data_IF_602319323963
#
_entry.id   IF_602319323963
#
_cell.length_a   1.000
_cell.length_b   1.000
_cell.length_c   1.000
_cell.angle_alpha   90.00
_cell.angle_beta   90.00
_cell.angle_gamma   90.00
#
_symmetry.space_group_name_H-M   'P 1'
#
loop_
_entity.id
_entity.type
_entity.pdbx_description
1 polymer ?
#
# COMPACT_ATOMS: atom_id res chain seq x y z
N UNK A 1 -33.74 43.25 -63.69
CA UNK A 1 -32.77 42.77 -64.18
C UNK A 1 -31.12 42.97 -63.34
N UNK A 2 -30.74 42.34 -62.18
CA UNK A 2 -30.02 42.33 -61.12
C UNK A 2 -29.84 41.06 -60.26
N UNK A 3 -29.19 40.13 -60.38
CA UNK A 3 -29.19 38.90 -59.30
C UNK A 3 -28.29 39.48 -58.54
N UNK A 4 -28.44 39.89 -56.97
CA UNK A 4 -28.06 40.15 -55.80
C UNK A 4 -27.71 38.60 -55.29
N UNK A 5 -26.35 37.91 -55.53
CA UNK A 5 -25.93 36.65 -54.62
C UNK A 5 -25.86 37.61 -53.04
N UNK A 6 -26.45 36.68 -52.49
CA UNK A 6 -25.87 36.59 -51.36
C UNK A 6 -25.37 35.31 -50.96
N UNK A 7 -24.39 36.25 -50.05
CA UNK A 7 -22.99 35.06 -49.73
C UNK A 7 -23.39 34.80 -48.04
N UNK A 8 -23.78 33.83 -47.63
CA UNK A 8 -24.09 33.70 -46.02
C UNK A 8 -22.35 32.98 -45.64
N UNK A 9 -21.82 33.68 -44.71
CA UNK A 9 -20.63 33.12 -44.16
C UNK A 9 -21.27 32.29 -42.88
N UNK A 10 -21.15 30.69 -43.15
CA UNK A 10 -21.31 29.73 -42.49
C UNK A 10 -20.20 30.04 -41.37
N UNK A 11 -20.30 30.75 -40.07
CA UNK A 11 -19.75 30.58 -38.58
C UNK A 11 -19.34 29.28 -38.22
N UNK A 12 -18.25 28.22 -38.54
CA UNK A 12 -18.24 26.73 -38.17
C UNK A 12 -18.29 27.38 -36.73
N UNK A 13 -18.57 27.16 -35.39
CA UNK A 13 -18.09 27.59 -34.17
C UNK A 13 -17.60 26.03 -34.06
N UNK A 14 -16.63 25.70 -33.77
CA UNK A 14 -15.85 24.49 -33.40
C UNK A 14 -15.99 24.42 -31.69
N UNK A 15 -17.21 23.87 -31.30
CA UNK A 15 -16.82 23.17 -30.03
C UNK A 15 -16.40 22.42 -29.92
N UNK A 16 -14.87 22.19 -29.29
CA UNK A 16 -14.16 21.15 -29.00
C UNK A 16 -15.03 20.32 -28.00
N UNK A 17 -14.67 19.13 -28.67
CA UNK A 17 -15.23 18.00 -27.58
C UNK A 17 -14.52 18.13 -26.15
N UNK A 18 -15.36 18.17 -24.91
CA UNK A 18 -15.04 17.00 -23.68
C UNK A 18 -16.06 16.46 -23.86
N UNK A 19 -16.09 15.21 -23.88
CA UNK A 19 -16.93 14.25 -23.54
C UNK A 19 -16.06 12.93 -24.27
N UNK A 20 -15.18 12.22 -23.49
CA UNK A 20 -14.28 11.24 -23.93
C UNK A 20 -13.73 10.77 -22.25
N UNK A 21 -15.28 10.36 -21.89
CA UNK A 21 -15.53 9.56 -20.53
C UNK A 21 -15.69 8.44 -20.75
N UNK A 22 -14.43 7.56 -21.18
CA UNK A 22 -14.83 6.54 -21.58
C UNK A 22 -13.72 5.47 -21.70
N UNK A 23 -12.68 5.83 -20.33
CA UNK A 23 -11.53 4.74 -20.24
C UNK A 23 -11.57 5.10 -18.76
N UNK A 24 -11.38 3.78 -18.36
CA UNK A 24 -10.98 3.46 -16.80
C UNK A 24 -9.29 3.73 -16.03
N UNK A 25 -9.73 4.91 -16.06
CA UNK A 25 -8.61 5.96 -15.54
C UNK A 25 -8.91 5.74 -14.11
N UNK A 26 -7.86 5.57 -13.10
CA UNK A 26 -8.03 5.70 -11.57
C UNK A 26 -8.31 7.24 -11.30
N UNK A 27 -9.77 7.63 -11.46
CA UNK A 27 -9.31 9.20 -10.91
C UNK A 27 -9.35 9.62 -9.61
N UNK A 28 -9.29 11.14 -9.38
CA UNK A 28 -8.53 11.58 -8.13
C UNK A 28 -9.35 11.23 -6.72
N UNK A 29 -10.58 10.25 -7.29
CA UNK A 29 -11.27 9.79 -5.76
C UNK A 29 -10.66 8.48 -5.26
N UNK A 30 -9.75 7.53 -5.92
CA UNK A 30 -9.27 6.63 -5.68
C UNK A 30 -7.68 7.15 -4.20
N UNK A 31 -7.39 8.29 -4.52
CA UNK A 31 -6.35 9.05 -3.09
C UNK A 31 -6.83 9.52 -2.45
N UNK A 32 -6.60 9.88 -1.39
CA UNK A 32 -6.71 11.25 -0.19
C UNK A 32 -5.49 11.20 0.00
N UNK A 33 -4.91 12.81 -0.18
CA UNK A 33 -4.34 13.23 0.41
C UNK A 33 -3.59 13.09 1.86
N UNK A 34 -2.68 12.52 2.27
CA UNK A 34 -1.65 12.32 3.85
C UNK A 34 -0.89 13.55 4.23
N UNK A 35 -1.23 14.73 4.94
CA UNK A 35 -0.25 15.35 5.16
C UNK A 35 0.67 15.02 6.14
N UNK A 36 2.00 15.44 5.93
CA UNK A 36 3.18 15.30 6.96
C UNK A 36 2.41 15.97 8.69
N UNK A 37 1.21 15.09 9.00
CA UNK A 37 1.08 15.98 10.36
C UNK A 37 0.85 13.93 11.17
N UNK A 38 0.09 13.69 11.84
CA UNK A 38 -0.27 12.71 12.83
C UNK A 38 -1.43 12.21 12.52
N UNK A 39 -1.29 10.95 11.77
CA UNK A 39 -2.32 10.47 11.17
C UNK A 39 -2.98 9.25 11.87
N UNK A 40 -4.29 8.61 12.32
CA UNK A 40 -4.54 7.45 12.69
C UNK A 40 -4.35 6.08 11.49
N UNK A 41 -3.82 5.21 11.48
CA UNK A 41 -4.07 3.87 10.07
C UNK A 41 -4.36 3.03 10.37
N UNK A 42 -4.84 2.50 9.67
CA UNK A 42 -5.95 1.22 10.05
C UNK A 42 -7.10 1.63 10.42
N UNK A 43 -7.83 0.63 11.15
CA UNK A 43 -8.63 0.80 12.64
C UNK A 43 -8.56 1.90 13.07
N UNK A 44 -7.37 3.18 13.15
CA UNK A 44 -6.81 3.64 14.19
C UNK A 44 -6.24 3.48 15.35
N UNK A 45 -5.53 2.52 15.46
CA UNK A 45 -5.59 1.63 16.67
C UNK A 45 -3.41 1.79 16.78
N UNK A 46 -3.25 2.56 15.89
CA UNK A 46 -1.77 3.13 15.49
C UNK A 46 -1.92 4.43 14.72
N UNK A 47 -0.85 5.36 15.56
CA UNK A 47 -0.98 6.97 15.20
C UNK A 47 0.39 6.93 14.83
N UNK A 48 0.92 7.14 13.37
CA UNK A 48 1.92 7.91 12.40
C UNK A 48 2.25 8.85 11.87
N UNK A 49 3.17 9.71 11.54
CA UNK A 49 3.32 10.90 11.51
C UNK A 49 4.81 10.87 10.08
N UNK A 50 4.42 10.72 8.50
CA UNK A 50 5.09 10.66 7.79
C UNK A 50 5.61 12.09 7.64
N UNK A 51 7.14 12.39 7.65
CA UNK A 51 8.11 13.24 7.26
C UNK A 51 7.25 14.29 6.15
N UNK A 52 7.09 14.15 4.81
CA UNK A 52 5.97 14.65 3.93
C UNK A 52 4.44 14.00 3.22
N UNK A 53 3.91 15.11 2.64
CA UNK A 53 2.84 14.28 1.94
C UNK A 53 3.02 12.86 1.17
N UNK A 54 1.98 12.42 1.55
CA UNK A 54 1.80 10.98 0.76
C UNK A 54 0.20 10.66 0.24
N UNK A 55 -0.11 9.83 -0.48
CA UNK A 55 -1.39 9.41 -1.04
C UNK A 55 -2.02 8.32 -0.32
N UNK A 56 -3.00 8.38 0.76
CA UNK A 56 -3.97 7.40 0.68
C UNK A 56 -4.60 6.70 -0.10
N UNK A 57 -4.44 5.01 -0.75
CA UNK A 57 -5.00 4.17 -2.13
C UNK A 57 -6.37 3.84 -0.99
N UNK A 58 -7.54 4.73 -1.78
CA UNK A 58 -8.47 4.29 -1.33
C UNK A 58 -9.27 3.09 -1.39
N UNK A 59 -9.28 2.69 -2.96
CA UNK A 59 -9.44 1.36 -3.11
C UNK A 59 -8.14 0.33 -2.96
N UNK A 60 -8.66 -0.24 -1.94
CA UNK A 60 -7.56 -1.53 -1.72
C UNK A 60 -7.21 -2.03 -2.27
N UNK A 61 -6.12 -2.45 -3.01
CA UNK A 61 -5.84 -3.72 -4.18
C UNK A 61 -5.64 -4.97 -3.64
N UNK A 62 -5.68 -5.11 -2.04
CA UNK A 62 -5.67 -5.97 -1.47
C UNK A 62 -6.97 -6.42 -0.57
N UNK A 63 -7.68 -5.69 -0.09
CA UNK A 63 -9.16 -5.67 0.22
C UNK A 63 -9.54 -5.33 1.69
N UNK A 64 -10.53 -4.87 1.75
CA UNK A 64 -11.56 -4.60 3.02
C UNK A 64 -11.14 -5.13 4.46
N UNK A 65 -9.59 -5.25 5.11
CA UNK A 65 -9.61 -5.34 6.12
C UNK A 65 -8.96 -4.46 6.81
N UNK A 66 -10.19 -3.70 7.46
CA UNK A 66 -9.99 -2.94 8.73
C UNK A 66 -8.99 -2.16 9.54
N UNK A 67 -7.88 -3.16 9.51
CA UNK A 67 -6.37 -3.38 10.37
C UNK A 67 -5.55 -2.57 9.38
N UNK A 68 -5.69 -2.66 8.03
CA UNK A 68 -5.01 -2.73 7.06
C UNK A 68 -4.97 -0.93 6.40
N UNK A 69 -4.58 -0.35 6.10
CA UNK A 69 -4.16 0.70 5.10
C UNK A 69 -2.71 1.27 4.30
N UNK A 70 -3.18 1.43 3.58
CA UNK A 70 -2.03 1.97 2.05
C UNK A 70 -1.75 2.76 1.92
N UNK A 71 -0.04 3.36 1.71
CA UNK A 71 -0.32 4.68 0.96
C UNK A 71 0.83 4.43 -0.09
N UNK A 72 1.05 5.30 -0.74
CA UNK A 72 1.63 6.03 -1.94
C UNK A 72 2.29 7.11 -2.15
N UNK A 73 3.75 7.26 -2.38
CA UNK A 73 4.30 8.32 -3.19
C UNK A 73 3.81 8.80 -4.94
N UNK A 74 4.72 7.50 -5.27
CA UNK A 74 4.76 7.29 -6.76
C UNK A 74 3.57 6.67 -7.77
N UNK A 75 2.83 5.96 -6.86
CA UNK A 75 1.52 4.84 -7.26
C UNK A 75 1.94 4.03 -6.76
N UNK A 76 0.38 3.20 -6.88
CA UNK A 76 0.96 1.48 -6.03
C UNK A 76 1.87 0.55 -6.78
N UNK A 77 1.93 0.50 -8.12
CA UNK A 77 2.87 -0.16 -8.94
C UNK A 77 4.13 -0.25 -8.90
N UNK A 78 4.96 1.50 -7.93
CA UNK A 78 6.42 1.53 -7.75
C UNK A 78 6.63 1.83 -6.43
N UNK A 79 5.92 2.08 -5.35
CA UNK A 79 5.99 2.55 -4.14
C UNK A 79 4.95 1.93 -3.42
N UNK A 80 5.09 1.21 -1.77
CA UNK A 80 3.93 1.63 -1.15
C UNK A 80 4.71 1.54 0.26
N UNK A 81 3.77 2.23 1.54
CA UNK A 81 4.15 1.62 2.90
C UNK A 81 2.48 1.42 3.02
N UNK A 82 2.43 0.01 3.94
CA UNK A 82 1.52 -0.77 3.94
C UNK A 82 1.59 -1.08 6.06
N UNK A 83 0.27 -0.51 6.50
CA UNK A 83 0.22 -0.63 8.20
C UNK A 83 -0.93 -1.79 8.35
N UNK A 84 -0.29 -2.49 9.27
CA UNK A 84 -0.97 -3.34 9.53
C UNK A 84 -1.24 -2.90 11.52
N UNK A 85 -2.39 -2.59 11.85
CA UNK A 85 -2.87 -1.46 13.10
C UNK A 85 -3.76 -2.55 13.81
N UNK A 86 -3.33 -3.54 14.91
CA UNK A 86 -4.23 -3.96 16.00
C UNK A 86 -4.53 -5.05 15.23
N UNK A 87 -4.15 -6.25 14.23
CA UNK A 87 -4.71 -7.27 13.59
C UNK A 87 -4.81 -8.42 14.37
N UNK A 88 -6.19 -8.99 14.57
CA UNK A 88 -6.18 -9.82 15.98
C UNK A 88 -6.10 -11.31 15.50
N UNK A 89 -5.30 -11.90 16.50
CA UNK A 89 -5.34 -13.10 16.33
C UNK A 89 -6.41 -14.24 15.73
N UNK A 90 -6.20 -14.85 14.82
CA UNK A 90 -7.42 -15.84 13.86
C UNK A 90 -8.25 -15.08 12.60
N UNK A 91 -7.43 -13.78 12.67
CA UNK A 91 -7.33 -12.78 10.94
C UNK A 91 -6.79 -12.94 10.30
N UNK A 92 -6.77 -13.07 9.32
CA UNK A 92 -5.51 -12.81 7.62
C UNK A 92 -5.60 -11.24 7.56
N UNK A 93 -4.74 -11.51 6.80
CA UNK A 93 -3.96 -9.53 6.40
C UNK A 93 -4.93 -9.39 5.84
N UNK A 94 -5.81 -10.06 4.73
CA UNK A 94 -6.55 -9.89 3.70
C UNK A 94 -7.72 -10.45 3.61
N UNK A 95 -8.91 -10.09 3.05
CA UNK A 95 -9.95 -10.79 2.83
C UNK A 95 -9.82 -12.29 1.96
N UNK A 96 -10.11 -13.17 2.40
CA UNK A 96 -10.43 -14.26 1.24
C UNK A 96 -11.58 -15.16 1.43
N UNK A 97 -11.93 -15.82 0.69
CA UNK A 97 -12.72 -16.75 0.41
C UNK A 97 -12.27 -17.97 0.66
N UNK A 98 -13.55 -18.89 1.63
CA UNK A 98 -13.27 -20.44 2.32
C UNK A 98 -12.67 -21.04 1.09
N UNK A 99 -13.25 -20.73 -0.11
CA UNK A 99 -13.55 -21.59 -1.06
C UNK A 99 -12.55 -21.46 -2.15
N UNK A 100 -11.54 -20.49 -2.22
CA UNK A 100 -10.38 -19.97 -2.69
C UNK A 100 -9.15 -21.38 -2.11
N UNK A 101 -8.79 -21.76 -3.52
CA UNK A 101 -7.61 -22.96 -3.34
C UNK A 101 -6.29 -22.84 -2.60
N UNK A 102 -5.98 -21.25 -2.83
CA UNK A 102 -4.75 -20.43 -1.98
C UNK A 102 -4.88 -19.52 -1.34
N UNK A 103 -4.54 -19.89 0.10
CA UNK A 103 -5.04 -18.71 1.02
C UNK A 103 -3.97 -18.33 1.62
N UNK A 104 -4.07 -17.33 2.12
CA UNK A 104 -3.01 -16.36 2.94
C UNK A 104 -2.98 -17.29 4.26
N UNK A 105 -1.95 -17.62 5.20
CA UNK A 105 -2.17 -17.95 6.58
C UNK A 105 -2.65 -17.04 7.72
N UNK A 106 -3.51 -16.70 8.40
CA UNK A 106 -4.27 -16.18 9.46
C UNK A 106 -2.97 -15.77 10.58
N UNK A 107 -3.08 -15.04 10.88
CA UNK A 107 -1.95 -14.72 12.03
C UNK A 107 -1.97 -15.24 13.34
N UNK A 108 -1.42 -15.46 14.37
CA UNK A 108 -1.70 -16.05 15.31
C UNK A 108 -0.80 -15.27 16.42
N UNK A 109 -0.91 -14.93 17.79
CA UNK A 109 -0.39 -14.46 18.29
C UNK A 109 0.68 -15.27 18.66
N UNK A 110 1.20 -16.42 18.65
CA UNK A 110 1.96 -17.06 19.22
C UNK A 110 3.23 -17.21 18.44
N UNK A 111 2.79 -16.60 16.66
CA UNK A 111 3.89 -16.33 15.76
C UNK A 111 5.05 -15.73 16.38
N UNK A 112 6.52 -16.67 15.65
CA UNK A 112 7.31 -16.24 15.31
C UNK A 112 7.90 -15.24 14.75
N UNK A 113 8.67 -14.27 14.94
CA UNK A 113 9.33 -13.37 13.67
C UNK A 113 9.42 -14.38 12.15
N UNK A 114 10.14 -15.58 12.17
CA UNK A 114 9.91 -15.94 11.05
C UNK A 114 8.98 -16.35 10.57
N UNK A 115 7.82 -17.24 11.48
CA UNK A 115 6.94 -17.05 10.93
C UNK A 115 5.43 -16.00 10.27
N UNK A 116 5.88 -14.80 11.16
CA UNK A 116 5.26 -13.48 10.41
C UNK A 116 5.69 -13.62 9.13
N UNK A 117 7.14 -13.17 8.90
CA UNK A 117 7.64 -13.33 7.19
C UNK A 117 7.11 -14.23 6.62
N UNK A 118 7.13 -15.50 6.95
CA UNK A 118 6.66 -16.78 6.15
C UNK A 118 4.90 -16.53 5.52
N UNK A 119 4.21 -15.64 6.60
CA UNK A 119 2.83 -15.37 6.94
C UNK A 119 3.06 -14.51 5.13
N UNK A 120 3.61 -12.86 5.43
CA UNK A 120 3.93 -12.07 4.12
C UNK A 120 4.50 -12.62 3.31
N UNK A 121 5.33 -13.26 2.75
CA UNK A 121 5.82 -14.59 1.68
C UNK A 121 4.47 -14.89 0.84
N UNK A 122 3.91 -15.51 1.96
CA UNK A 122 2.35 -16.13 1.39
C UNK A 122 1.51 -15.07 1.01
N UNK A 123 1.15 -13.94 1.37
CA UNK A 123 0.80 -12.59 1.30
C UNK A 123 1.26 -12.42 -0.52
N UNK A 124 2.57 -11.90 -0.82
CA UNK A 124 2.73 -11.80 -1.54
C UNK A 124 2.64 -13.07 -2.74
N UNK A 125 3.20 -14.29 -2.56
CA UNK A 125 2.87 -15.51 -4.00
C UNK A 125 1.31 -15.52 -4.11
N UNK A 126 0.52 -15.42 -3.18
CA UNK A 126 -0.91 -15.86 -3.83
C UNK A 126 -1.92 -14.50 -3.90
N UNK A 127 -1.15 -13.20 -3.29
CA UNK A 127 -2.17 -11.95 -3.26
C UNK A 127 -1.49 -11.03 -4.34
N UNK A 128 0.01 -10.68 -4.36
CA UNK A 128 0.96 -9.80 -5.14
C UNK A 128 1.80 -10.47 -6.21
N UNK A 129 1.43 -11.78 -6.31
CA UNK A 129 1.67 -12.47 -7.89
C UNK A 129 3.18 -12.67 -7.86
N UNK A 130 3.97 -12.64 -6.93
CA UNK A 130 5.43 -13.16 -6.83
C UNK A 130 5.38 -13.81 -7.22
N UNK A 131 6.19 -14.15 -8.01
CA UNK A 131 6.87 -15.76 -8.46
C UNK A 131 8.15 -16.51 -7.92
N UNK A 132 9.21 -15.32 -7.49
CA UNK A 132 10.27 -15.60 -6.50
C UNK A 132 10.20 -14.77 -5.48
N UNK A 133 10.58 -14.97 -4.05
CA UNK A 133 10.34 -14.03 -2.87
C UNK A 133 11.99 -14.58 -1.91
N UNK A 134 12.77 -13.79 -1.31
CA UNK A 134 13.54 -14.18 -0.61
C UNK A 134 13.85 -12.74 0.30
N UNK A 135 13.52 -13.47 1.92
CA UNK A 135 13.86 -13.07 3.25
C UNK A 135 15.26 -12.57 2.87
N UNK A 136 15.81 -11.34 3.05
CA UNK A 136 17.30 -11.15 2.92
C UNK A 136 17.87 -10.81 4.74
N UNK A 137 17.32 -10.71 5.47
CA UNK A 137 17.29 -10.77 6.80
C UNK A 137 16.17 -10.78 8.00
N UNK A 138 16.50 -10.66 9.08
CA UNK A 138 15.67 -10.92 10.12
C UNK A 138 16.93 -10.46 11.44
N UNK A 139 16.01 -9.42 11.98
CA UNK A 139 16.40 -8.79 13.40
C UNK A 139 15.89 -8.38 14.20
N UNK A 140 15.92 -8.35 15.22
CA UNK A 140 15.51 -7.77 16.72
C UNK A 140 15.26 -6.46 15.99
N UNK A 141 13.88 -5.64 16.56
CA UNK A 141 13.99 -4.25 16.46
C UNK A 141 12.78 -3.72 17.52
N UNK A 142 13.05 -2.73 18.00
CA UNK A 142 12.23 -2.20 19.65
C UNK A 142 11.05 -1.55 18.07
N UNK A 143 9.68 -2.21 18.27
CA UNK A 143 8.54 -1.30 17.54
C UNK A 143 7.37 -0.97 18.52
N UNK A 144 6.71 0.37 18.87
CA UNK A 144 5.64 0.76 19.29
C UNK A 144 6.04 1.21 20.96
N UNK A 145 7.63 0.95 21.43
CA UNK A 145 8.24 0.81 22.67
C UNK A 145 8.18 -0.62 23.26
N UNK A 146 7.80 -1.65 22.38
CA UNK A 146 7.84 -3.06 22.45
C UNK A 146 8.55 -3.72 22.07
N UNK A 147 9.46 -5.19 22.25
CA UNK A 147 10.23 -5.85 21.49
C UNK A 147 9.39 -6.16 20.57
N UNK A 148 10.35 -6.51 18.82
CA UNK A 148 9.54 -6.53 17.80
C UNK A 148 10.25 -7.17 17.14
N UNK A 149 10.85 -6.92 15.66
CA UNK A 149 11.36 -7.53 14.74
C UNK A 149 11.54 -6.21 13.17
N UNK A 150 12.68 -6.46 12.78
CA UNK A 150 12.82 -5.93 11.41
C UNK A 150 12.59 -7.40 10.15
N UNK A 151 12.43 -7.22 9.11
CA UNK A 151 13.21 -8.40 7.91
C UNK A 151 13.17 -7.63 6.61
N UNK A 152 14.21 -7.89 5.89
CA UNK A 152 14.18 -7.31 4.67
C UNK A 152 14.04 -8.51 4.02
N UNK A 153 13.33 -7.76 3.23
CA UNK A 153 12.87 -8.90 1.36
C UNK A 153 13.21 -8.17 -0.04
N UNK A 154 13.14 -9.15 -0.91
CA UNK A 154 13.29 -8.77 -2.02
C UNK A 154 12.29 -10.08 -3.01
N UNK A 155 11.78 -9.62 -3.97
CA UNK A 155 10.50 -10.16 -4.50
C UNK A 155 10.36 -10.18 -5.93
N UNK A 156 10.08 -10.86 -7.06
CA UNK A 156 9.75 -10.90 -8.38
C UNK A 156 8.40 -10.31 -8.69
N UNK A 157 8.02 -9.61 -9.07
CA UNK A 157 6.49 -9.96 -9.48
C UNK A 157 6.11 -10.56 -10.88
N UNK A 158 5.15 -10.90 -11.31
CA UNK A 158 4.87 -11.88 -12.56
C UNK A 158 4.73 -10.79 -13.71
N UNK A 159 5.22 -8.81 -13.60
CA UNK A 159 5.48 -8.45 -14.74
C UNK A 159 7.05 -8.20 -14.92
N UNK A 160 7.93 -8.96 -14.40
CA UNK A 160 9.57 -9.19 -14.40
C UNK A 160 9.98 -8.46 -13.74
N UNK A 161 9.35 -7.46 -12.67
CA UNK A 161 9.95 -6.29 -11.79
C UNK A 161 10.14 -6.90 -10.59
N UNK A 162 11.67 -6.75 -10.15
CA UNK A 162 12.06 -6.78 -8.73
C UNK A 162 11.96 -5.53 -8.09
N UNK A 163 11.31 -5.89 -7.13
CA UNK A 163 10.88 -5.09 -5.63
C UNK A 163 11.68 -5.38 -4.55
N UNK A 164 11.95 -4.75 -3.79
CA UNK A 164 12.32 -4.67 -2.43
C UNK A 164 11.62 -3.94 -1.20
N UNK A 165 11.87 -4.85 -0.24
CA UNK A 165 11.08 -4.33 1.25
C UNK A 165 11.48 -4.50 2.19
N UNK A 166 11.18 -3.84 2.85
CA UNK A 166 11.07 -3.79 4.83
C UNK A 166 10.13 -3.83 5.62
N UNK A 167 9.80 -4.82 6.55
CA UNK A 167 9.05 -4.60 7.43
C UNK A 167 9.36 -4.31 9.01
N UNK A 168 8.72 -4.03 9.88
CA UNK A 168 8.96 -3.81 11.32
C UNK A 168 8.11 -4.11 11.73
N UNK A 169 7.63 -4.65 13.03
CA UNK A 169 6.86 -5.15 13.57
C UNK A 169 7.24 -5.88 15.35
N UNK A 170 5.66 -5.65 15.60
CA UNK A 170 5.66 -6.43 17.32
C UNK A 170 4.31 -6.69 16.86
N UNK A 171 4.20 -7.57 18.35
CA UNK A 171 2.75 -8.26 18.92
C UNK A 171 2.77 -7.60 20.04
N UNK A 172 1.44 -6.50 20.41
CA UNK A 172 1.02 -6.05 21.26
C UNK A 172 -0.07 -6.37 22.01
N UNK A 173 -0.58 -6.94 23.30
CA UNK A 173 -1.52 -7.37 23.94
C UNK A 173 -2.65 -8.82 22.89
N UNK A 174 -1.89 -9.55 21.84
CA UNK A 174 -2.36 -11.05 21.27
C UNK A 174 -2.54 -10.14 19.70
N UNK A 175 -1.93 -9.09 19.57
CA UNK A 175 -2.06 -8.42 18.25
C UNK A 175 -1.81 -7.63 17.22
N UNK A 176 -1.37 -8.05 15.94
CA UNK A 176 -0.52 -7.86 15.26
C UNK A 176 -0.13 -6.13 14.85
N UNK A 177 0.80 -5.65 15.29
CA UNK A 177 1.39 -4.38 14.42
C UNK A 177 2.50 -4.34 13.59
N UNK A 178 1.92 -3.86 12.63
CA UNK A 178 3.59 -3.67 11.62
C UNK A 178 3.54 -2.73 10.43
N UNK A 179 4.60 -2.08 10.58
CA UNK A 179 4.68 -1.46 8.55
C UNK A 179 5.52 -2.39 7.85
N UNK A 180 4.97 -1.78 6.30
CA UNK A 180 5.67 -2.73 5.93
C UNK A 180 5.88 -1.51 4.20
N UNK A 181 7.19 -1.65 4.38
CA UNK A 181 7.50 -1.15 2.72
C UNK A 181 7.88 -1.75 1.38
N UNK A 182 7.35 -1.56 0.67
CA UNK A 182 7.55 -2.54 -0.75
C UNK A 182 7.60 -0.96 -1.73
N UNK A 183 8.78 -1.92 -2.72
CA UNK A 183 9.11 -0.44 -3.89
C UNK A 183 10.12 -1.14 -4.93
N UNK A 184 9.71 -0.71 -5.66
CA UNK A 184 10.72 -0.80 -7.13
C UNK A 184 11.98 -1.11 -6.81
N UNK A 185 12.60 -2.04 -7.17
CA UNK A 185 14.13 -2.12 -6.53
C UNK A 185 15.35 -1.05 -7.05
N UNK A 186 15.14 -0.73 -8.23
CA UNK A 186 16.28 -0.03 -9.51
C UNK A 186 16.10 1.54 -8.79
N UNK A 187 15.12 1.96 -8.54
CA UNK A 187 15.15 3.46 -7.64
C UNK A 187 14.13 3.58 -6.85
N UNK A 188 12.80 2.91 -6.98
CA UNK A 188 12.17 3.69 -5.73
C UNK A 188 12.05 3.30 -4.40
N UNK A 189 12.57 1.65 -4.13
CA UNK A 189 13.12 1.56 -2.79
C UNK A 189 14.12 2.78 -2.33
N UNK A 190 15.28 3.06 -2.87
CA UNK A 190 16.08 3.97 -2.10
C UNK A 190 15.80 5.46 -2.23
N UNK A 191 14.57 5.85 -2.67
CA UNK A 191 14.17 7.50 -2.80
C UNK A 191 13.34 7.24 -1.80
N UNK A 192 12.86 6.67 -0.88
CA UNK A 192 12.05 6.54 -0.02
C UNK A 192 12.23 6.16 1.23
N UNK A 193 12.93 5.03 1.02
CA UNK A 193 13.51 4.48 2.53
C UNK A 193 13.62 5.49 3.38
N UNK A 194 14.12 6.24 3.67
CA UNK A 194 14.27 7.02 5.05
C UNK A 194 12.99 7.59 5.16
N UNK A 195 11.93 8.21 3.94
CA UNK A 195 10.79 8.46 4.96
C UNK A 195 10.26 7.00 5.18
N UNK A 196 9.74 6.34 5.01
CA UNK A 196 9.17 5.16 5.37
C UNK A 196 10.40 4.42 7.03
N UNK A 197 11.64 5.05 7.48
CA UNK A 197 12.15 4.57 8.40
C UNK A 197 11.30 5.67 9.52
N UNK A 198 11.41 7.27 9.23
CA UNK A 198 10.78 8.19 9.96
C UNK A 198 9.11 8.16 9.98
N UNK A 199 8.47 7.35 8.97
CA UNK A 199 6.95 7.21 9.38
C UNK A 199 7.05 6.05 10.58
N UNK A 200 8.01 4.50 10.23
CA UNK A 200 8.20 3.91 11.51
C UNK A 200 8.10 4.53 12.68
N UNK A 201 9.45 4.96 13.17
CA UNK A 201 9.80 5.86 14.27
C UNK A 201 9.09 6.26 14.91
N UNK A 202 8.35 6.99 14.15
CA UNK A 202 7.02 8.00 14.75
C UNK A 202 5.89 7.55 15.17
N UNK A 203 5.94 6.09 14.68
CA UNK A 203 4.84 4.98 15.35
C UNK A 203 4.54 4.77 16.57
N UNK A 204 2.95 5.19 17.31
CA UNK A 204 2.83 5.04 18.66
C UNK A 204 1.53 4.14 18.55
N UNK A 205 1.24 3.88 19.57
CA UNK A 205 -0.33 3.17 20.39
C UNK A 205 -1.59 4.36 20.39
N UNK A 206 -2.45 4.83 20.12
CA UNK A 206 -3.26 5.82 20.27
C UNK A 206 -3.78 5.53 21.63
N UNK A 207 -3.45 6.84 22.79
CA UNK A 207 -4.15 6.55 23.76
C UNK A 207 -5.52 6.42 24.17
#
# INVERSE_FOLDING_TARGET
>A
MFRRLLIAAASLALAACSTLDGGGGFGSSDYALVRATPHSVGDGAMVVTPPRDWNRIRARLFDDVRAVEDWTLNGPYLDGVSFISGLKSGKAIVRQDRQEYRQVPKYRADMTPPEVAAMLESLYRVRGGAVDFKTLGLAPRTFLGQPGYQFDFEHLDGDEVWRKGRAVGTTVNGRLYLTLYDAVRSHYYNAAIADYEAITESARLKR
#
